data_IF_982433641658
#
_entry.id   IF_982433641658
#
_cell.length_a   1.000
_cell.length_b   1.000
_cell.length_c   1.000
_cell.angle_alpha   90.00
_cell.angle_beta   90.00
_cell.angle_gamma   90.00
#
_symmetry.space_group_name_H-M   'P 1'
#
loop_
_entity.id
_entity.type
_entity.pdbx_description
1 polymer ?
#
# COMPACT_ATOMS: atom_id res chain seq x y z
N UNK A 1 -0.25 4.95 36.97
CA UNK A 1 0.06 3.68 35.50
C UNK A 1 -1.43 4.54 34.50
N UNK A 2 -2.07 5.59 34.95
CA UNK A 2 -2.99 5.90 34.10
C UNK A 2 -2.10 6.44 32.39
N UNK A 3 -1.54 7.13 32.51
CA UNK A 3 -0.71 7.74 31.55
C UNK A 3 -0.15 6.79 30.17
N UNK A 4 0.34 5.50 30.74
CA UNK A 4 0.54 3.99 29.96
C UNK A 4 -0.60 3.68 29.38
N UNK A 5 -1.54 3.70 30.41
CA UNK A 5 -3.16 2.93 29.42
C UNK A 5 -3.62 4.00 28.44
N UNK A 6 -3.13 5.27 28.33
CA UNK A 6 -3.90 6.20 27.62
C UNK A 6 -2.53 6.54 26.43
N UNK A 7 -1.28 6.07 26.46
CA UNK A 7 -0.44 5.94 25.26
C UNK A 7 -0.68 4.81 24.11
N UNK A 8 -0.42 5.05 22.99
CA UNK A 8 -0.33 3.98 22.04
C UNK A 8 1.19 3.07 22.03
N UNK A 9 2.11 3.53 22.53
CA UNK A 9 3.17 2.93 23.29
C UNK A 9 3.59 3.18 24.83
N UNK A 10 3.61 1.50 25.19
CA UNK A 10 3.81 1.79 26.85
C UNK A 10 5.11 1.66 26.74
N UNK A 11 7.03 2.42 27.39
CA UNK A 11 8.06 2.06 27.55
C UNK A 11 8.15 2.42 29.00
N UNK A 12 8.73 0.96 29.24
CA UNK A 12 9.60 1.26 30.76
C UNK A 12 10.77 2.05 31.32
N UNK A 13 11.87 2.30 30.41
CA UNK A 13 12.48 3.44 30.61
C UNK A 13 12.84 3.91 29.53
N UNK A 14 13.32 5.64 30.01
CA UNK A 14 13.37 6.51 28.42
C UNK A 14 14.63 6.28 27.55
N UNK A 15 15.34 4.86 27.97
CA UNK A 15 16.26 4.76 27.55
C UNK A 15 16.21 4.21 25.71
N UNK A 16 14.96 3.62 26.35
CA UNK A 16 14.10 2.51 25.30
C UNK A 16 13.57 3.50 24.18
N UNK A 17 13.13 4.67 24.35
CA UNK A 17 12.84 5.34 23.39
C UNK A 17 13.44 5.84 22.07
N UNK A 18 14.89 5.80 22.69
CA UNK A 18 16.15 6.12 21.15
C UNK A 18 16.03 4.76 20.45
N UNK A 19 15.83 3.56 20.93
CA UNK A 19 16.22 2.33 19.83
C UNK A 19 14.85 2.36 19.15
N UNK A 20 13.47 2.78 20.22
CA UNK A 20 12.19 2.81 19.55
C UNK A 20 12.36 3.49 18.21
N UNK A 21 12.66 4.91 18.51
CA UNK A 21 12.36 5.90 17.25
C UNK A 21 13.51 5.61 16.45
N UNK A 22 14.53 5.40 16.48
CA UNK A 22 15.60 5.69 15.60
C UNK A 22 15.83 4.00 14.39
N UNK A 23 15.36 3.06 15.07
CA UNK A 23 15.54 1.71 14.46
C UNK A 23 14.61 1.36 14.35
N UNK A 24 13.25 1.02 14.59
CA UNK A 24 12.25 0.77 14.66
C UNK A 24 10.92 1.74 13.91
N UNK A 25 10.90 3.09 14.27
CA UNK A 25 10.28 4.52 13.44
C UNK A 25 10.86 4.51 12.21
N UNK A 26 12.34 4.42 11.54
CA UNK A 26 12.92 4.42 10.90
C UNK A 26 12.59 3.26 9.95
N UNK A 27 12.56 1.95 10.02
CA UNK A 27 12.41 0.83 9.33
C UNK A 27 10.63 0.72 8.99
N UNK A 28 9.80 1.27 9.81
CA UNK A 28 8.81 1.77 10.09
C UNK A 28 8.52 2.11 8.70
N UNK A 29 8.54 3.49 8.62
CA UNK A 29 8.87 4.52 7.85
C UNK A 29 9.27 3.82 6.28
N UNK A 30 10.34 3.59 6.31
CA UNK A 30 10.93 2.95 4.76
C UNK A 30 10.05 2.14 4.50
N UNK A 31 9.60 1.20 5.14
CA UNK A 31 8.67 -0.03 4.88
C UNK A 31 7.35 0.77 4.39
N UNK A 32 6.96 1.31 4.87
CA UNK A 32 5.54 1.76 4.59
C UNK A 32 5.72 3.31 3.66
N UNK A 33 6.38 3.94 3.26
CA UNK A 33 6.85 4.66 2.25
C UNK A 33 7.34 4.02 0.88
N UNK A 34 7.90 2.63 0.73
CA UNK A 34 7.93 1.43 0.03
C UNK A 34 6.48 1.29 -0.57
N UNK A 35 5.76 0.52 0.42
CA UNK A 35 4.21 0.08 -0.11
C UNK A 35 3.72 0.63 -0.51
N UNK A 36 3.52 2.16 -0.16
CA UNK A 36 2.26 3.31 -0.70
C UNK A 36 2.71 3.27 -2.02
N UNK A 37 4.47 3.30 -2.64
CA UNK A 37 5.03 4.25 -3.70
C UNK A 37 4.72 2.64 -4.57
N UNK A 38 4.88 1.33 -4.28
CA UNK A 38 4.46 -0.08 -5.03
C UNK A 38 2.94 0.14 -5.15
N UNK A 39 1.63 0.68 -3.91
CA UNK A 39 0.09 0.47 -4.59
C UNK A 39 0.21 1.41 -5.14
N UNK A 40 0.72 2.81 -5.34
CA UNK A 40 0.11 3.57 -6.80
C UNK A 40 0.75 2.71 -8.02
N UNK A 41 2.18 2.68 -7.95
CA UNK A 41 2.23 1.90 -9.61
C UNK A 41 1.45 0.98 -9.80
N UNK A 42 1.08 0.28 -8.83
CA UNK A 42 0.55 -0.67 -9.69
C UNK A 42 -1.12 -1.02 -10.37
N UNK A 43 -1.75 0.20 -9.49
CA UNK A 43 -2.97 0.72 -9.81
C UNK A 43 -2.84 1.55 -10.96
N UNK A 44 -2.00 2.80 -11.29
CA UNK A 44 -1.38 3.11 -12.40
C UNK A 44 -1.27 2.25 -13.76
N UNK A 45 -0.22 1.25 -13.34
CA UNK A 45 -0.49 0.33 -14.30
C UNK A 45 -1.57 -0.40 -15.29
N UNK A 46 -1.98 -0.78 -14.02
CA UNK A 46 -3.40 -1.49 -14.82
C UNK A 46 -4.47 -0.41 -15.14
N UNK A 47 -4.59 0.74 -14.54
CA UNK A 47 -5.49 1.63 -15.46
C UNK A 47 -4.97 2.01 -16.77
N UNK A 48 -3.75 2.28 -16.98
CA UNK A 48 -3.17 2.47 -18.27
C UNK A 48 -3.11 1.50 -18.91
N UNK A 49 -2.94 0.53 -18.76
CA UNK A 49 -3.25 -1.03 -19.72
C UNK A 49 -4.88 -0.37 -20.39
N UNK A 50 -5.82 -0.53 -19.39
CA UNK A 50 -7.05 -0.57 -19.65
C UNK A 50 -7.27 1.25 -20.78
N UNK A 51 -6.46 2.41 -20.52
CA UNK A 51 -6.46 3.33 -21.13
C UNK A 51 -6.28 3.23 -22.54
N UNK A 52 -4.83 2.32 -22.57
CA UNK A 52 -4.03 1.52 -24.24
C UNK A 52 -5.12 1.04 -24.90
N UNK A 53 -5.84 0.27 -24.10
CA UNK A 53 -7.33 -0.46 -24.42
C UNK A 53 -8.50 0.10 -25.22
N UNK A 54 -8.53 1.23 -24.56
CA UNK A 54 -9.50 2.08 -25.31
C UNK A 54 -9.24 2.82 -26.03
N UNK A 55 -8.21 3.50 -26.34
CA UNK A 55 -7.52 3.62 -27.84
C UNK A 55 -7.78 2.69 -28.81
N UNK A 56 -7.40 1.63 -28.97
CA UNK A 56 -7.42 0.46 -29.77
C UNK A 56 -9.14 0.12 -30.23
N UNK A 57 -9.82 0.56 -29.03
CA UNK A 57 -11.68 0.07 -29.44
C UNK A 57 -12.70 1.14 -29.26
N UNK A 58 -12.01 2.38 -29.84
CA UNK A 58 -12.59 3.68 -30.48
C UNK A 58 -13.32 4.58 -29.35
N UNK A 59 -12.74 4.17 -27.95
CA UNK A 59 -13.73 4.67 -26.91
C UNK A 59 -14.90 3.92 -26.17
N UNK A 60 -15.37 2.71 -27.10
CA UNK A 60 -16.05 2.01 -27.00
C UNK A 60 -16.99 1.65 -25.92
N UNK A 61 -16.07 1.78 -24.84
CA UNK A 61 -16.61 1.41 -23.17
C UNK A 61 -16.06 -0.10 -22.99
N UNK A 62 -15.68 -0.77 -23.88
CA UNK A 62 -15.60 -2.46 -24.06
C UNK A 62 -14.39 -2.82 -22.96
N UNK A 63 -14.90 -3.54 -22.19
CA UNK A 63 -13.75 -3.94 -20.89
C UNK A 63 -12.94 -4.89 -21.49
N UNK A 64 -11.60 -4.93 -21.33
CA UNK A 64 -10.59 -6.05 -21.37
C UNK A 64 -10.49 -6.95 -20.56
N UNK A 65 -10.83 -6.95 -19.77
CA UNK A 65 -10.95 -8.30 -18.90
C UNK A 65 -12.18 -8.26 -17.77
N UNK A 66 -12.46 -9.58 -17.50
CA UNK A 66 -13.14 -10.13 -17.16
C UNK A 66 -14.05 -9.29 -15.15
N UNK A 67 -14.86 -8.47 -14.94
CA UNK A 67 -14.86 -7.91 -14.29
C UNK A 67 -14.43 -8.88 -13.13
N UNK A 68 -14.48 -10.16 -12.59
CA UNK A 68 -13.95 -10.90 -11.28
C UNK A 68 -12.79 -10.66 -11.60
N UNK A 69 -11.87 -10.93 -12.40
CA UNK A 69 -10.33 -10.74 -12.81
C UNK A 69 -9.86 -9.01 -12.36
N UNK A 70 -10.40 -8.33 -12.72
CA UNK A 70 -10.28 -7.13 -12.04
C UNK A 70 -10.32 -6.85 -10.87
N UNK A 71 -10.99 -7.42 -9.72
CA UNK A 71 -11.25 -7.68 -9.00
C UNK A 71 -10.53 -8.50 -8.19
N UNK A 72 -10.06 -9.22 -8.74
CA UNK A 72 -9.18 -10.07 -8.61
C UNK A 72 -7.28 -9.76 -8.48
N UNK A 73 -7.16 -8.91 -9.45
CA UNK A 73 -5.95 -7.99 -9.64
C UNK A 73 -5.29 -7.02 -8.24
N UNK A 74 -6.61 -6.68 -7.57
CA UNK A 74 -5.84 -5.99 -6.24
C UNK A 74 -6.23 -6.80 -5.15
N UNK A 75 -6.81 -8.14 -4.91
CA UNK A 75 -7.05 -9.16 -3.65
C UNK A 75 -6.03 -10.12 -3.84
N UNK A 76 -5.52 -10.79 -5.10
CA UNK A 76 -5.30 -11.92 -4.95
C UNK A 76 -3.75 -11.40 -5.27
N UNK A 77 -3.59 -10.94 -7.08
CA UNK A 77 -2.27 -10.79 -7.67
C UNK A 77 -1.12 -10.17 -6.88
N UNK A 78 -1.57 -9.08 -6.00
CA UNK A 78 -0.53 -7.63 -5.77
C UNK A 78 -1.05 -7.54 -4.35
N UNK A 79 -1.39 -8.59 -3.53
CA UNK A 79 -1.44 -8.43 -2.19
C UNK A 79 -0.19 -8.89 -1.65
N UNK A 80 0.57 -9.68 -1.93
CA UNK A 80 2.08 -9.55 -2.03
C UNK A 80 2.88 -9.28 -2.75
N UNK A 81 3.82 -8.16 -2.99
CA UNK A 81 4.48 -7.99 -3.81
C UNK A 81 5.09 -9.42 -4.36
#
# INVERSE_FOLDING_TARGET
LQAARSADVAISQFRFLRKLLLVHGSWSYQRLSKLIFFSFYKNITFALTLFWYSWFNDFSGQIAFEGWSMSYYNVIFTILP
#
